data_IF_352286377532
#
_entry.id   IF_352286377532
#
_cell.length_a   1.000
_cell.length_b   1.000
_cell.length_c   1.000
_cell.angle_alpha   90.00
_cell.angle_beta   90.00
_cell.angle_gamma   90.00
#
_symmetry.space_group_name_H-M   'P 1'
#
loop_
_entity.id
_entity.type
_entity.pdbx_description
1 polymer ?
#
# COMPACT_ATOMS: atom_id res chain seq x y z
N UNK A 1 20.72 -5.47 -2.52
CA UNK A 1 19.88 -4.96 -1.79
C UNK A 1 19.34 -3.98 -3.11
N UNK A 2 18.04 -4.27 -3.13
CA UNK A 2 17.10 -3.77 -4.90
C UNK A 2 16.32 -2.37 -4.08
N UNK A 3 16.34 -1.03 -4.40
CA UNK A 3 15.54 0.21 -4.19
C UNK A 3 14.76 0.66 -5.29
N UNK A 4 13.13 1.05 -5.15
CA UNK A 4 12.67 1.93 -5.59
C UNK A 4 12.09 3.10 -4.89
N UNK A 5 12.15 3.95 -5.77
CA UNK A 5 11.45 5.46 -5.39
C UNK A 5 9.92 5.42 -5.60
N UNK A 6 8.78 5.37 -4.91
CA UNK A 6 7.31 5.55 -5.34
C UNK A 6 6.84 6.66 -4.76
N UNK A 7 5.90 7.00 -6.05
CA UNK A 7 5.34 8.27 -5.59
C UNK A 7 4.00 7.73 -5.45
N UNK A 8 2.96 7.72 -4.45
CA UNK A 8 2.00 7.61 -4.27
C UNK A 8 0.45 8.75 -4.74
N UNK A 9 -0.69 9.01 -5.18
CA UNK A 9 -1.44 10.03 -4.52
C UNK A 9 -2.63 9.59 -4.26
N UNK A 10 -2.90 10.35 -3.34
CA UNK A 10 -4.53 9.65 -2.27
C UNK A 10 -5.71 10.59 -3.68
N UNK A 11 -6.85 9.54 -3.37
CA UNK A 11 -7.54 9.66 -4.86
C UNK A 11 -8.88 10.33 -3.55
N UNK A 12 -9.44 9.01 -2.83
CA UNK A 12 -10.51 9.77 -1.87
C UNK A 12 -9.92 9.84 -0.68
N UNK A 13 -10.75 10.68 0.26
CA UNK A 13 -10.62 11.41 1.65
C UNK A 13 -9.69 10.12 2.62
N UNK A 14 -8.30 10.12 3.33
CA UNK A 14 -7.67 8.66 3.87
C UNK A 14 -7.97 9.04 5.46
N UNK A 15 -8.66 8.21 5.71
CA UNK A 15 -8.66 8.32 7.71
C UNK A 15 -7.87 7.62 8.17
N UNK A 16 -6.42 7.54 8.15
CA UNK A 16 -5.29 6.65 8.84
C UNK A 16 -4.87 7.89 9.70
N UNK A 17 -4.47 7.39 10.92
CA UNK A 17 -3.85 7.81 11.89
C UNK A 17 -2.74 6.84 12.78
N UNK A 18 -2.11 7.67 13.27
CA UNK A 18 -0.89 7.18 14.39
C UNK A 18 -0.66 7.77 15.43
N UNK A 19 -1.02 7.63 16.82
CA UNK A 19 -1.02 8.19 17.95
C UNK A 19 -2.30 9.32 17.86
N UNK A 20 -3.44 8.76 17.75
CA UNK A 20 -4.30 10.01 17.53
C UNK A 20 -4.63 10.97 16.54
N UNK A 21 -2.86 11.10 16.03
CA UNK A 21 -2.80 12.03 15.01
C UNK A 21 -3.15 11.47 12.98
N UNK A 22 -3.65 12.25 12.57
CA UNK A 22 -3.57 11.84 10.69
C UNK A 22 -2.07 11.86 10.21
N UNK A 23 -1.84 10.41 9.86
CA UNK A 23 -0.45 10.04 9.22
C UNK A 23 -0.65 8.90 8.42
N UNK A 24 0.10 9.41 7.61
CA UNK A 24 -0.02 7.98 6.48
C UNK A 24 0.96 6.65 6.87
N UNK A 25 0.81 5.98 7.07
CA UNK A 25 0.97 4.62 7.70
C UNK A 25 1.73 3.41 6.61
N UNK A 26 2.71 3.31 6.51
CA UNK A 26 3.79 2.62 5.87
C UNK A 26 3.22 0.93 6.22
N UNK A 27 2.95 0.92 7.31
CA UNK A 27 2.37 -0.56 8.29
C UNK A 27 1.17 -0.67 7.95
N UNK A 28 0.29 0.32 7.42
CA UNK A 28 -0.68 -0.22 6.77
C UNK A 28 -0.82 -0.08 5.28
N UNK A 29 0.01 0.29 4.81
CA UNK A 29 -0.08 -0.39 3.52
C UNK A 29 0.62 -1.71 3.50
N UNK A 30 1.90 -2.06 3.74
CA UNK A 30 2.56 -3.65 4.14
C UNK A 30 1.05 -4.76 4.52
N UNK A 31 0.36 -3.98 4.65
CA UNK A 31 -1.04 -4.80 5.48
C UNK A 31 -2.06 -5.07 4.77
N UNK A 32 -2.28 -4.32 3.61
CA UNK A 32 -3.18 -3.93 2.40
C UNK A 32 -2.51 -5.03 1.38
N UNK A 33 -0.89 -4.89 1.04
CA UNK A 33 -0.56 -5.21 0.40
C UNK A 33 -0.24 -6.86 0.60
N UNK A 34 -0.15 -7.54 2.11
CA UNK A 34 -0.84 -8.65 2.25
C UNK A 34 -1.99 -9.30 2.30
N UNK A 35 -2.80 -8.17 2.23
CA UNK A 35 -4.69 -8.97 1.89
C UNK A 35 -4.58 -9.50 0.65
N UNK A 36 -4.09 -8.08 0.01
CA UNK A 36 -3.96 -8.26 -1.54
C UNK A 36 -3.16 -9.30 -2.20
N UNK A 37 -2.46 -10.11 -1.52
CA UNK A 37 -1.54 -11.07 -1.87
C UNK A 37 -2.74 -12.47 -1.53
N UNK A 38 -2.95 -12.86 -0.09
CA UNK A 38 -3.73 -13.51 -0.27
C UNK A 38 -5.13 -13.99 -1.11
N UNK A 39 -5.57 -12.68 -1.81
CA UNK A 39 -6.80 -12.48 -2.84
C UNK A 39 -6.42 -13.13 -4.16
N UNK A 40 -5.06 -12.64 -4.32
CA UNK A 40 -5.24 -12.63 -5.77
C UNK A 40 -3.93 -13.83 -6.43
N UNK A 41 -3.50 -14.34 -5.42
CA UNK A 41 -2.56 -15.79 -5.45
C UNK A 41 -3.13 -16.91 -4.77
N UNK A 42 -2.79 -17.85 -5.99
CA UNK A 42 -3.18 -19.30 -5.75
C UNK A 42 -2.79 -20.08 -4.53
N UNK A 43 -3.57 -20.46 -3.54
CA UNK A 43 -2.84 -21.55 -3.05
C UNK A 43 -3.04 -22.46 -2.90
N UNK A 44 -2.61 -23.70 -2.47
CA UNK A 44 -2.58 -25.11 -2.51
C UNK A 44 -4.08 -25.55 -0.74
N UNK A 45 -3.86 -24.64 -0.36
CA UNK A 45 -4.35 -24.93 1.20
C UNK A 45 -3.83 -23.93 2.45
N UNK A 46 -4.53 -23.44 3.07
CA UNK A 46 -4.98 -22.86 4.27
C UNK A 46 -3.28 -22.74 4.78
N UNK A 47 -2.55 -24.06 5.03
CA UNK A 47 -1.39 -23.61 5.32
C UNK A 47 -0.36 -23.38 4.72
N UNK A 48 0.00 -23.80 3.59
CA UNK A 48 0.44 -23.17 2.11
C UNK A 48 0.74 -21.52 2.09
N UNK A 49 -0.93 -21.03 2.12
CA UNK A 49 -0.94 -19.88 2.29
C UNK A 49 -0.31 -19.02 3.10
N UNK A 50 -0.44 -19.48 4.75
CA UNK A 50 0.31 -19.11 5.43
C UNK A 50 1.85 -19.22 5.04
N UNK A 51 2.43 -20.03 5.51
CA UNK A 51 3.74 -20.42 5.31
C UNK A 51 4.42 -19.49 3.64
N UNK A 52 4.07 -18.81 2.97
CA UNK A 52 4.24 -18.62 1.87
C UNK A 52 4.20 -17.17 2.08
N UNK A 53 2.70 -16.09 2.87
CA UNK A 53 2.90 -15.01 3.31
C UNK A 53 3.64 -14.97 4.11
N UNK A 54 4.37 -16.06 5.39
CA UNK A 54 5.17 -15.96 6.26
C UNK A 54 6.47 -15.24 5.82
N UNK A 55 6.96 -16.16 4.33
CA UNK A 55 8.75 -16.34 3.55
C UNK A 55 8.00 -14.84 2.70
N UNK A 56 7.25 -14.12 2.20
CA UNK A 56 7.14 -13.18 1.36
C UNK A 56 7.15 -11.76 2.63
N UNK A 57 6.43 -11.72 3.95
CA UNK A 57 6.26 -10.66 4.45
C UNK A 57 6.78 -10.90 5.93
N UNK A 58 7.02 -11.79 6.25
CA UNK A 58 7.99 -11.51 7.78
C UNK A 58 7.08 -12.59 8.84
N UNK A 59 7.70 -13.16 9.83
CA UNK A 59 6.53 -13.84 10.81
C UNK A 59 7.48 -13.10 12.33
N UNK A 60 6.64 -13.26 13.03
CA UNK A 60 6.27 -12.89 14.47
C UNK A 60 6.05 -14.22 15.31
N UNK A 61 5.42 -15.24 14.45
CA UNK A 61 5.14 -16.38 15.08
C UNK A 61 6.03 -16.52 16.43
N UNK A 62 5.58 -16.69 17.83
CA UNK A 62 6.46 -17.84 18.69
C UNK A 62 6.48 -19.28 18.21
N UNK A 63 5.66 -20.15 17.63
CA UNK A 63 6.30 -21.16 17.33
C UNK A 63 6.96 -21.57 15.95
N UNK A 64 7.20 -20.42 15.38
CA UNK A 64 8.42 -20.75 14.30
C UNK A 64 9.43 -19.71 14.32
N UNK A 65 10.11 -20.12 13.75
CA UNK A 65 11.74 -19.03 13.71
C UNK A 65 11.39 -17.66 13.03
N UNK A 66 11.60 -16.46 14.13
CA UNK A 66 11.36 -15.00 13.92
C UNK A 66 11.49 -15.26 12.35
N UNK A 67 11.21 -14.10 11.08
CA UNK A 67 11.64 -14.03 9.94
C UNK A 67 11.60 -13.03 9.83
N UNK A 68 12.54 -11.89 9.93
CA UNK A 68 12.60 -10.66 9.39
C UNK A 68 11.55 -10.29 7.82
N UNK A 69 10.94 -9.34 7.69
CA UNK A 69 10.44 -8.94 6.80
C UNK A 69 11.66 -8.68 5.47
N UNK A 70 11.53 -9.63 3.98
CA UNK A 70 12.75 -9.11 3.51
C UNK A 70 12.19 -7.78 2.42
N UNK A 71 10.98 -7.43 2.39
CA UNK A 71 10.80 -5.64 2.12
C UNK A 71 10.48 -5.01 3.41
N UNK A 72 11.07 -3.66 3.15
CA UNK A 72 10.86 -2.75 3.96
C UNK A 72 10.84 -1.38 3.45
N UNK A 73 9.91 -0.34 3.95
CA UNK A 73 9.53 0.77 3.69
C UNK A 73 9.87 2.22 4.19
N UNK A 74 10.48 2.98 4.05
CA UNK A 74 11.09 4.01 4.44
C UNK A 74 10.22 5.70 3.87
N UNK A 75 9.92 6.25 4.53
CA UNK A 75 9.40 7.77 4.23
C UNK A 75 10.87 8.84 3.78
N UNK A 76 10.01 9.02 2.34
CA UNK A 76 11.04 10.03 1.70
C UNK A 76 10.17 11.77 1.93
N UNK A 77 8.73 11.73 1.41
CA UNK A 77 8.44 12.94 1.65
C UNK A 77 6.93 12.29 2.48
N UNK A 78 6.20 12.98 3.32
CA UNK A 78 5.35 12.59 3.81
C UNK A 78 4.05 13.63 3.92
N UNK A 79 2.99 13.92 4.27
CA UNK A 79 1.57 14.36 4.09
C UNK A 79 2.65 15.44 4.91
N UNK A 80 2.15 17.07 4.59
CA UNK A 80 2.78 18.49 4.85
C UNK A 80 0.76 18.64 5.91
N UNK A 81 0.92 18.92 7.67
CA UNK A 81 -0.42 19.20 8.05
C UNK A 81 -0.90 20.10 7.57
N UNK A 82 -0.28 21.45 7.08
CA UNK A 82 -0.70 22.66 6.82
C UNK A 82 -1.59 22.45 5.41
N UNK A 83 -1.37 21.61 5.01
CA UNK A 83 -1.45 21.89 3.57
C UNK A 83 -2.70 20.56 2.52
N UNK A 84 -1.83 19.13 3.69
CA UNK A 84 -3.00 18.17 3.10
C UNK A 84 -3.60 17.15 4.07
N UNK A 85 -3.91 18.22 5.24
CA UNK A 85 -5.23 17.92 5.90
C UNK A 85 -6.40 18.02 5.70
N UNK A 86 -8.12 17.54 5.75
CA UNK A 86 -8.86 18.34 5.61
C UNK A 86 -9.78 17.69 6.75
N UNK A 87 -11.32 17.97 6.92
CA UNK A 87 -11.88 17.40 7.67
C UNK A 87 -13.35 17.26 6.83
N UNK A 88 -13.72 15.92 7.44
CA UNK A 88 -14.71 15.35 6.36
C UNK A 88 -15.47 14.25 7.65
N UNK A 89 -16.98 14.38 7.20
CA UNK A 89 -17.69 13.49 7.99
C UNK A 89 -17.33 11.74 7.15
N UNK A 90 -16.90 10.89 7.78
CA UNK A 90 -17.08 9.74 7.14
C UNK A 90 -18.62 9.39 6.59
N UNK A 91 -19.62 9.66 7.66
CA UNK A 91 -20.70 9.30 7.12
C UNK A 91 -21.83 10.07 7.43
N UNK A 92 -22.17 11.15 6.60
CA UNK A 92 -22.76 12.67 6.43
C UNK A 92 -24.37 11.85 6.93
N UNK A 93 -24.72 11.12 7.00
CA UNK A 93 -26.24 10.73 6.81
C UNK A 93 -26.73 10.06 8.36
N UNK A 94 -25.72 9.92 9.39
CA UNK A 94 -25.68 9.48 10.63
C UNK A 94 -25.52 10.98 11.65
N UNK A 95 -25.58 11.81 11.38
CA UNK A 95 -24.70 12.99 11.96
C UNK A 95 -22.93 12.60 12.86
N UNK A 96 -22.81 11.87 12.12
CA UNK A 96 -21.12 11.99 12.48
C UNK A 96 -20.33 13.10 12.48
N UNK A 97 -20.10 13.40 13.51
CA UNK A 97 -19.09 14.52 14.21
C UNK A 97 -17.66 14.49 12.93
N UNK A 98 -17.23 15.72 11.86
CA UNK A 98 -16.30 15.45 11.32
C UNK A 98 -14.78 15.24 11.83
N UNK A 99 -14.49 14.78 11.13
CA UNK A 99 -12.91 14.44 11.50
C UNK A 99 -11.62 14.69 10.52
N UNK A 100 -10.24 14.79 11.39
CA UNK A 100 -9.46 15.13 10.07
C UNK A 100 -8.98 13.70 9.52
N UNK A 101 -8.60 14.12 7.78
CA UNK A 101 -8.04 13.01 7.04
C UNK A 101 -7.26 13.40 6.38
N UNK A 102 -6.77 12.56 5.74
CA UNK A 102 -5.49 13.36 4.50
C UNK A 102 -6.41 13.57 3.25
N UNK A 103 -5.92 14.85 2.64
CA UNK A 103 -6.80 15.16 1.24
C UNK A 103 -6.64 13.83 0.15
N UNK A 104 -7.75 14.27 -0.52
CA UNK A 104 -7.37 13.82 -2.18
C UNK A 104 -6.43 14.50 -2.74
N UNK A 105 -6.02 14.24 -3.58
CA UNK A 105 -4.94 14.75 -4.58
C UNK A 105 -3.47 14.58 -3.56
N UNK A 106 -3.29 14.68 -2.73
CA UNK A 106 -1.78 14.58 -1.68
C UNK A 106 -1.48 13.51 -2.04
N UNK A 107 0.06 13.73 -2.36
CA UNK A 107 1.37 13.55 -2.87
C UNK A 107 2.12 12.98 -1.85
N UNK A 108 2.80 11.32 -1.17
CA UNK A 108 3.11 11.00 -0.82
C UNK A 108 4.43 10.32 -1.39
N UNK A 109 5.82 10.00 -0.91
CA UNK A 109 6.52 10.08 -1.69
C UNK A 109 7.25 9.10 -0.20
N UNK A 110 7.61 7.38 -0.78
CA UNK A 110 8.52 6.38 0.39
C UNK A 110 9.19 5.74 -0.88
N UNK A 111 10.34 5.11 -0.05
CA UNK A 111 11.12 4.21 -0.49
C UNK A 111 11.04 2.47 -0.28
N UNK A 112 10.55 1.60 -1.05
CA UNK A 112 10.72 0.45 -0.93
C UNK A 112 11.91 -0.30 -1.36
N UNK A 113 12.46 -1.19 0.08
CA UNK A 113 13.81 -1.72 -0.63
C UNK A 113 13.41 -3.00 -0.05
N UNK A 114 13.99 -3.58 -0.90
CA UNK A 114 14.14 -5.41 -0.79
C UNK A 114 15.54 -5.69 -0.76
N UNK A 115 15.55 -6.80 0.37
CA UNK A 115 16.86 -7.79 1.11
C UNK A 115 16.82 -8.70 0.19
N UNK A 116 18.12 -9.83 0.23
CA UNK A 116 18.19 -10.87 -0.34
C UNK A 116 17.74 -11.73 -1.39
N UNK A 117 16.82 -12.82 -1.75
CA UNK A 117 16.52 -13.48 -2.99
C UNK A 117 15.89 -13.16 -3.46
N UNK A 118 15.21 -12.50 -3.12
CA UNK A 118 13.92 -11.65 -3.13
C UNK A 118 13.60 -10.63 -4.47
N UNK A 119 12.64 -10.66 -5.14
CA UNK A 119 12.52 -9.79 -6.71
C UNK A 119 12.19 -8.79 -5.79
N UNK A 120 12.63 -7.36 -6.07
CA UNK A 120 12.07 -5.79 -5.70
C UNK A 120 10.81 -6.22 -6.71
N UNK A 121 10.87 -6.43 -8.24
CA UNK A 121 9.54 -6.50 -9.25
C UNK A 121 8.35 -7.18 -8.11
N UNK A 122 8.41 -8.45 -7.51
CA UNK A 122 7.63 -9.07 -7.01
C UNK A 122 6.36 -8.24 -6.03
N UNK A 123 7.28 -7.05 -5.24
CA UNK A 123 6.87 -6.17 -4.24
C UNK A 123 5.76 -5.34 -5.11
N UNK A 124 6.40 -4.33 -6.08
CA UNK A 124 6.33 -3.93 -6.85
C UNK A 124 4.47 -4.32 -7.45
N UNK A 125 5.09 -4.81 -8.40
CA UNK A 125 3.40 -5.33 -9.19
C UNK A 125 2.55 -5.47 -7.76
N UNK A 126 2.73 -6.52 -6.48
CA UNK A 126 1.65 -6.27 -5.66
C UNK A 126 1.41 -4.92 -5.06
N UNK A 127 2.01 -3.77 -4.99
CA UNK A 127 1.65 -2.67 -4.83
C UNK A 127 0.44 -2.09 -5.81
N UNK A 128 1.17 -2.43 -6.66
CA UNK A 128 0.08 -2.00 -7.89
C UNK A 128 -1.10 -2.52 -7.88
N UNK A 129 -1.37 -3.91 -7.78
CA UNK A 129 -2.65 -4.55 -7.62
C UNK A 129 -3.59 -3.93 -6.52
N UNK A 130 -2.29 -3.38 -4.86
CA UNK A 130 -3.40 -3.17 -4.22
C UNK A 130 -3.71 -1.71 -4.24
N UNK A 131 -2.71 -1.09 -5.03
CA UNK A 131 -3.24 0.48 -5.11
C UNK A 131 -4.64 -0.03 -6.16
N UNK A 132 -5.36 -0.82 -6.88
CA UNK A 132 -6.03 -1.20 -7.67
C UNK A 132 -7.62 -1.53 -7.10
N UNK A 133 -7.52 -2.70 -6.49
CA UNK A 133 -7.98 -3.30 -5.61
C UNK A 133 -8.61 -2.99 -4.30
N UNK A 134 -7.50 -2.43 -3.80
CA UNK A 134 -7.65 -1.95 -2.09
C UNK A 134 -7.53 -0.43 -1.70
N UNK A 135 -7.84 -0.18 -0.50
CA UNK A 135 -8.49 0.87 -0.37
C UNK A 135 -7.38 0.99 1.55
N UNK A 136 -6.76 2.05 1.98
CA UNK A 136 -6.28 2.63 3.34
C UNK A 136 -6.80 3.43 3.88
N UNK A 137 -6.95 3.00 5.87
CA UNK A 137 -7.63 3.69 6.44
C UNK A 137 -9.13 2.97 7.12
N UNK A 138 -9.33 3.86 7.87
CA UNK A 138 -10.61 3.51 8.76
C UNK A 138 -11.56 4.26 7.33
N UNK A 139 -12.83 3.65 7.69
CA UNK A 139 -13.71 3.67 6.37
C UNK A 139 -13.35 3.05 5.27
N UNK A 140 -12.39 2.42 4.73
CA UNK A 140 -12.08 1.62 3.68
C UNK A 140 -13.28 0.91 2.75
N UNK A 141 -13.86 0.02 3.83
CA UNK A 141 -15.01 -0.33 2.92
C UNK A 141 -16.32 0.85 2.71
N UNK A 142 -16.16 1.97 2.79
CA UNK A 142 -17.03 3.03 2.69
C UNK A 142 -16.72 4.00 1.39
N UNK A 143 -16.27 3.34 0.71
CA UNK A 143 -15.44 4.06 -0.30
C UNK A 143 -13.97 5.50 -0.33
N UNK A 144 -13.02 5.52 0.87
CA UNK A 144 -12.23 6.08 1.47
C UNK A 144 -10.87 5.75 1.51
N UNK A 145 -9.94 6.00 1.49
CA UNK A 145 -8.65 5.91 1.32
C UNK A 145 -7.98 4.52 0.31
N UNK A 146 -8.87 5.25 -1.01
CA UNK A 146 -8.35 4.90 -2.42
C UNK A 146 -6.70 5.35 -2.97
N UNK A 147 -5.92 4.98 -3.56
CA UNK A 147 -5.13 5.92 -3.97
C UNK A 147 -4.46 5.04 -5.25
N UNK A 148 -3.72 5.92 -6.11
CA UNK A 148 -3.29 5.10 -6.96
C UNK A 148 -1.52 5.28 -7.13
N UNK A 149 -0.66 5.04 -7.71
CA UNK A 149 0.71 4.95 -7.73
C UNK A 149 1.05 5.65 -9.06
N UNK A 150 1.16 6.39 -8.71
CA UNK A 150 1.75 8.04 -10.09
C UNK A 150 3.17 7.87 -10.44
N UNK A 151 4.26 6.93 -10.17
CA UNK A 151 5.41 7.10 -10.77
C UNK A 151 6.24 6.08 -9.50
N UNK A 152 6.86 5.56 -10.37
CA UNK A 152 7.98 4.02 -9.61
C UNK A 152 9.48 4.44 -10.35
N UNK A 153 10.38 4.59 -9.81
CA UNK A 153 12.15 5.34 -10.23
C UNK A 153 13.16 4.14 -9.35
N UNK A 154 13.54 2.88 -10.20
CA UNK A 154 14.37 2.33 -10.06
C UNK A 154 16.59 3.07 -10.02
N UNK A 155 16.58 2.68 -9.75
CA UNK A 155 18.47 3.29 -10.28
C UNK A 155 18.38 4.88 -11.07
N UNK A 156 17.20 5.92 -10.51
CA UNK A 156 17.30 6.56 -11.10
C UNK A 156 16.57 6.80 -12.88
N UNK A 157 15.87 5.73 -13.04
CA UNK A 157 15.41 5.60 -14.40
C UNK A 157 13.77 5.38 -13.55
N UNK A 158 12.79 5.83 -14.94
CA UNK A 158 11.32 5.65 -14.27
C UNK A 158 11.02 4.59 -15.20
N UNK A 159 10.73 3.97 -14.00
CA UNK A 159 9.77 2.50 -15.18
C UNK A 159 8.79 2.27 -14.83
N UNK A 160 7.84 1.28 -15.60
CA UNK A 160 6.36 1.03 -15.07
C UNK A 160 5.47 2.25 -15.41
N UNK A 161 6.24 2.93 -16.32
CA UNK A 161 5.18 4.49 -16.50
C UNK A 161 4.36 3.41 -17.57
N UNK A 162 4.47 3.00 -18.73
CA UNK A 162 3.92 2.54 -19.96
C UNK A 162 2.33 1.57 -18.92
N UNK A 163 2.82 0.51 -18.21
CA UNK A 163 1.76 0.07 -17.21
C UNK A 163 0.83 0.90 -16.47
N UNK A 164 1.66 1.68 -15.55
CA UNK A 164 1.21 2.93 -14.86
C UNK A 164 -0.34 3.71 -15.78
N UNK A 165 0.50 3.89 -17.19
CA UNK A 165 -0.54 4.91 -17.84
C UNK A 165 -2.47 3.88 -18.30
N UNK A 166 -2.63 2.14 -18.44
CA UNK A 166 -3.13 1.82 -18.64
C UNK A 166 -4.52 1.89 -17.55
N UNK A 167 -5.96 1.14 -17.75
CA UNK A 167 -6.39 1.07 -17.51
C UNK A 167 -6.21 0.36 -16.07
N UNK A 168 -7.32 0.30 -14.65
CA UNK A 168 -7.20 -0.65 -14.02
C UNK A 168 -7.17 -2.40 -14.20
N UNK A 169 -8.15 -2.31 -15.15
CA UNK A 169 -8.63 -3.88 -15.86
C UNK A 169 -7.23 -4.37 -16.56
N UNK A 170 -6.69 -3.23 -17.39
CA UNK A 170 -5.58 -3.88 -18.05
C UNK A 170 -4.80 -4.20 -17.33
N UNK A 171 -3.91 -3.41 -16.59
CA UNK A 171 -2.93 -3.28 -15.45
C UNK A 171 -3.42 -4.82 -14.86
N UNK A 172 -4.41 -5.38 -14.08
CA UNK A 172 -4.56 -6.38 -13.40
C UNK A 172 -4.73 -7.58 -14.46
N UNK A 173 -5.24 -7.71 -15.47
CA UNK A 173 -5.17 -8.37 -16.61
C UNK A 173 -3.24 -9.05 -16.92
N UNK A 174 -2.36 -8.19 -16.95
CA UNK A 174 -0.95 -7.72 -17.38
C UNK A 174 -0.23 -8.48 -16.30
N UNK A 175 -0.68 -7.94 -14.98
CA UNK A 175 0.26 -8.79 -14.01
C UNK A 175 -0.56 -9.97 -13.47
N UNK A 176 -1.54 -10.79 -14.12
CA UNK A 176 -2.08 -12.06 -13.19
C UNK A 176 -1.41 -12.98 -13.69
N UNK A 177 -0.25 -12.74 -14.54
CA UNK A 177 0.47 -14.10 -15.49
C UNK A 177 1.68 -13.65 -14.79
#
# INVERSE_FOLDING_TARGET
MEKAEIELEVLTPMFSYGNEEVEFRLTELKSLMRSTFRELYYFKDLKNMKDTEKWCFGSTDEKSPVRRSPVSFVIKKNINPDKDIDIKSPLPHKNFKPIKCIKNSTKICFYMICKGDFRLDFYINLLIQSSIIGSMGRYSRKGFGSFKINKIQIDGDYKYDDLLSKSPICILKELSH
#
